data_IF_218964626596
#
_entry.id   IF_218964626596
#
_cell.length_a   1.000
_cell.length_b   1.000
_cell.length_c   1.000
_cell.angle_alpha   90.00
_cell.angle_beta   90.00
_cell.angle_gamma   90.00
#
_symmetry.space_group_name_H-M   'P 1'
#
loop_
_entity.id
_entity.type
_entity.pdbx_description
1 polymer ?
#
# COMPACT_ATOMS: atom_id res chain seq x y z
N UNK A 1 -10.07 14.40 -9.99
CA UNK A 1 -9.61 13.34 -9.92
C UNK A 1 -8.04 13.72 -10.91
N UNK A 2 -6.85 13.24 -10.47
CA UNK A 2 -5.75 13.61 -10.79
C UNK A 2 -5.63 12.17 -11.59
N UNK A 3 -3.90 12.69 -12.41
CA UNK A 3 -3.76 11.51 -13.03
C UNK A 3 -2.65 11.46 -13.53
N UNK A 4 -1.73 10.45 -13.21
CA UNK A 4 -0.27 10.22 -13.57
C UNK A 4 0.43 11.43 -13.93
N UNK A 5 -0.16 12.19 -15.09
CA UNK A 5 0.22 13.26 -15.69
C UNK A 5 0.35 14.82 -14.60
N UNK A 6 -0.16 14.45 -13.90
CA UNK A 6 -0.26 15.47 -12.07
C UNK A 6 0.65 15.19 -11.44
N UNK A 7 1.16 14.11 -11.69
CA UNK A 7 2.43 13.86 -10.73
C UNK A 7 3.74 13.66 -11.42
N UNK A 8 5.13 13.77 -10.76
CA UNK A 8 6.30 13.51 -11.55
C UNK A 8 6.71 11.86 -11.45
N UNK A 9 7.48 11.55 -11.56
CA UNK A 9 7.80 10.35 -11.84
C UNK A 9 8.40 9.13 -9.93
N UNK A 10 9.03 10.59 -9.30
CA UNK A 10 9.25 10.27 -8.02
C UNK A 10 8.48 10.50 -7.34
N UNK A 11 7.31 11.37 -7.35
CA UNK A 11 6.10 11.70 -6.69
C UNK A 11 5.22 10.22 -7.13
N UNK A 12 5.06 9.92 -7.92
CA UNK A 12 4.33 8.77 -8.82
C UNK A 12 4.79 7.18 -7.76
N UNK A 13 6.10 7.19 -7.85
CA UNK A 13 6.82 6.21 -7.51
C UNK A 13 6.57 6.06 -5.71
N UNK A 14 6.39 7.44 -5.05
CA UNK A 14 6.39 7.13 -3.68
C UNK A 14 5.41 6.66 -3.43
N UNK A 15 4.04 6.90 -4.17
CA UNK A 15 2.41 6.97 -4.07
C UNK A 15 2.14 5.43 -4.06
N UNK A 16 3.38 4.60 -5.02
CA UNK A 16 2.98 3.65 -5.17
C UNK A 16 3.77 2.41 -4.52
N UNK A 17 4.68 3.34 -3.86
CA UNK A 17 5.68 2.45 -2.96
C UNK A 17 5.05 2.51 -1.72
N UNK A 18 4.15 3.66 -1.13
CA UNK A 18 3.51 3.46 -0.14
C UNK A 18 2.47 2.40 -0.32
N UNK A 19 1.76 2.24 -1.42
CA UNK A 19 0.84 1.22 -1.47
C UNK A 19 1.34 -0.42 -1.10
N UNK A 20 2.37 -0.54 -2.46
CA UNK A 20 2.84 -1.53 -1.84
C UNK A 20 3.88 -2.10 -0.56
N UNK A 21 3.93 -0.75 0.23
CA UNK A 21 4.46 -0.76 1.29
C UNK A 21 3.76 -1.34 2.41
N UNK A 22 2.55 -0.96 2.63
CA UNK A 22 1.24 -1.33 3.39
C UNK A 22 0.82 -3.25 3.35
N UNK A 23 0.53 -3.00 2.03
CA UNK A 23 0.45 -4.73 1.91
C UNK A 23 1.75 -5.26 2.05
N UNK A 24 2.69 -4.64 1.95
CA UNK A 24 3.89 -6.05 2.37
C UNK A 24 4.12 -6.08 4.15
N UNK A 25 3.83 -4.40 4.83
CA UNK A 25 4.19 -4.57 5.87
C UNK A 25 2.81 -5.54 6.91
N UNK A 26 1.82 -5.47 6.39
CA UNK A 26 0.84 -6.51 6.84
C UNK A 26 1.62 -7.87 6.60
N UNK A 27 1.93 -8.36 5.41
CA UNK A 27 2.49 -9.22 5.01
C UNK A 27 3.51 -9.93 5.89
N UNK A 28 3.94 -8.92 6.26
CA UNK A 28 5.44 -9.65 7.31
C UNK A 28 5.32 -9.86 8.52
N UNK A 29 4.05 -9.16 9.08
CA UNK A 29 3.81 -9.22 10.62
C UNK A 29 3.23 -10.55 10.66
N UNK A 30 2.70 -11.28 9.67
CA UNK A 30 2.43 -13.07 9.99
C UNK A 30 3.07 -13.11 9.55
N UNK A 31 4.22 -14.35 10.13
CA UNK A 31 5.43 -15.19 9.42
C UNK A 31 4.71 -15.65 8.40
N UNK A 32 3.76 -16.79 8.94
CA UNK A 32 2.76 -17.49 7.86
C UNK A 32 2.91 -16.99 6.94
N UNK A 33 2.53 -15.63 6.00
CA UNK A 33 2.26 -15.34 5.27
C UNK A 33 4.00 -14.71 4.63
N UNK A 34 4.77 -14.00 5.48
CA UNK A 34 6.13 -13.48 4.65
C UNK A 34 6.73 -15.14 4.35
N UNK A 35 6.82 -16.09 4.93
CA UNK A 35 7.59 -17.80 4.33
C UNK A 35 6.53 -17.70 3.22
N UNK A 36 4.80 -17.78 2.94
CA UNK A 36 4.38 -17.98 1.85
C UNK A 36 4.73 -17.20 0.67
N UNK A 37 5.07 -16.00 1.08
CA UNK A 37 5.49 -14.52 0.20
C UNK A 37 6.56 -14.84 -0.50
N UNK A 38 7.51 -15.19 0.33
CA UNK A 38 8.71 -15.54 -0.03
C UNK A 38 8.86 -16.59 -1.58
N UNK A 39 7.73 -17.51 -1.23
CA UNK A 39 7.28 -18.26 -2.17
C UNK A 39 5.63 -17.67 -3.33
N UNK A 40 5.44 -16.50 -3.03
CA UNK A 40 4.65 -16.05 -3.20
C UNK A 40 5.00 -15.27 -4.69
N UNK A 41 3.96 -16.58 -6.57
CA UNK A 41 3.15 -15.98 -7.35
C UNK A 41 2.25 -15.34 -7.05
N UNK A 42 1.59 -15.02 -5.95
CA UNK A 42 -0.06 -14.77 -5.90
C UNK A 42 0.14 -13.58 -5.61
N UNK A 43 1.20 -12.76 -5.18
CA UNK A 43 0.77 -11.48 -5.18
C UNK A 43 0.63 -10.49 -6.69
N UNK A 44 1.43 -11.02 -7.36
CA UNK A 44 0.83 -11.13 -9.13
C UNK A 44 -0.42 -11.22 -9.51
N UNK A 45 -1.46 -11.89 -8.98
CA UNK A 45 -2.41 -12.27 -9.19
C UNK A 45 -3.68 -11.16 -8.27
N UNK A 46 -3.36 -10.41 -7.34
CA UNK A 46 -4.01 -9.79 -6.34
C UNK A 46 -3.94 -8.37 -7.10
N UNK A 47 -2.56 -8.56 -7.45
CA UNK A 47 -2.25 -6.46 -7.97
C UNK A 47 -3.47 -6.19 -9.40
N UNK A 48 -3.42 -7.91 -10.19
CA UNK A 48 -3.99 -7.61 -11.49
C UNK A 48 -5.75 -7.32 -11.10
N UNK A 49 -6.15 -8.16 -9.82
CA UNK A 49 -8.11 -7.87 -9.25
C UNK A 49 -7.58 -6.85 -8.84
N UNK A 50 -7.14 -6.04 -7.89
CA UNK A 50 -7.28 -5.32 -7.92
C UNK A 50 -7.60 -3.47 -9.13
N UNK A 51 -6.39 -4.07 -10.02
CA UNK A 51 -6.71 -3.20 -11.31
C UNK A 51 -7.90 -3.47 -11.77
N UNK A 52 -8.86 -4.43 -11.78
CA UNK A 52 -10.15 -4.53 -12.51
C UNK A 52 -11.41 -3.73 -11.95
N UNK A 53 -11.12 -3.40 -10.52
CA UNK A 53 -12.30 -3.38 -9.78
C UNK A 53 -12.55 -1.73 -9.35
N UNK A 54 -11.40 -1.12 -9.68
CA UNK A 54 -11.15 0.63 -9.61
C UNK A 54 -11.89 1.60 -10.34
N UNK A 55 -13.13 2.14 -9.98
CA UNK A 55 -13.20 3.06 -10.92
C UNK A 55 -12.48 4.52 -10.96
N UNK A 56 -11.72 4.67 -10.33
CA UNK A 56 -10.45 6.12 -10.07
C UNK A 56 -9.59 5.65 -11.29
N UNK A 57 -9.08 6.91 -11.66
CA UNK A 57 -7.91 6.83 -12.76
C UNK A 57 -7.07 6.51 -12.25
N UNK A 58 -6.55 7.89 -11.39
CA UNK A 58 -5.50 7.55 -10.50
C UNK A 58 -5.12 6.09 -9.73
N UNK A 59 -6.28 5.36 -9.25
CA UNK A 59 -5.86 4.61 -8.46
C UNK A 59 -5.58 3.08 -9.97
N UNK A 60 -6.03 2.88 -10.77
CA UNK A 60 -5.96 2.29 -11.76
C UNK A 60 -4.69 2.41 -11.82
N UNK A 61 -4.49 3.37 -12.43
CA UNK A 61 -2.89 4.13 -12.85
C UNK A 61 -1.86 3.28 -11.66
N UNK A 62 -2.35 3.68 -10.32
CA UNK A 62 -1.20 3.17 -9.39
C UNK A 62 -1.09 1.85 -9.28
N UNK A 63 -2.06 1.25 -9.55
CA UNK A 63 -2.33 -0.54 -9.66
C UNK A 63 -1.41 -0.94 -10.76
N UNK A 64 -0.77 -0.27 -11.66
CA UNK A 64 0.21 -0.75 -12.47
C UNK A 64 0.99 -0.77 -12.37
N UNK A 65 1.85 -0.35 -11.25
CA UNK A 65 3.31 -0.09 -10.83
C UNK A 65 4.03 -1.20 -10.67
N UNK A 66 4.69 -1.94 -11.72
CA UNK A 66 5.56 -3.00 -11.80
C UNK A 66 7.31 -2.78 -10.94
N UNK A 67 7.44 -1.80 -10.46
CA UNK A 67 8.86 -1.25 -9.99
C UNK A 67 9.22 -1.68 -8.56
N UNK A 68 9.70 -2.79 -8.99
CA UNK A 68 10.65 -3.76 -7.71
C UNK A 68 10.12 -3.98 -6.64
N UNK A 69 10.28 -5.73 -5.85
CA UNK A 69 9.73 -5.87 -4.76
C UNK A 69 10.14 -5.09 -3.41
N UNK A 70 9.25 -3.84 -2.83
CA UNK A 70 9.58 -3.29 -1.84
C UNK A 70 10.17 -4.09 -0.68
N UNK A 71 11.01 -3.81 -0.22
CA UNK A 71 12.00 -4.57 1.41
C UNK A 71 12.35 -6.01 0.99
N UNK A 72 12.64 -7.10 0.08
CA UNK A 72 12.44 -8.08 -0.16
C UNK A 72 14.00 -8.80 0.83
N UNK A 73 14.49 -7.60 1.19
CA UNK A 73 16.09 -8.12 1.99
C UNK A 73 15.91 -7.00 3.42
N UNK A 74 14.59 -6.22 3.46
CA UNK A 74 14.54 -5.35 4.45
C UNK A 74 14.25 -6.33 5.77
N UNK A 75 14.10 -5.79 7.26
CA UNK A 75 14.01 -6.25 8.43
C UNK A 75 12.29 -5.82 8.69
N UNK A 76 10.96 -6.58 9.27
CA UNK A 76 10.29 -6.13 9.26
C UNK A 76 9.88 -4.33 10.04
N UNK A 77 10.88 -4.18 10.62
CA UNK A 77 10.92 -2.80 11.41
C UNK A 77 11.19 -1.75 10.28
N UNK A 78 12.36 -2.27 9.54
CA UNK A 78 12.87 -1.21 8.31
C UNK A 78 11.53 -1.22 7.00
N UNK A 79 10.90 -2.41 7.12
CA UNK A 79 9.89 -2.16 5.92
C UNK A 79 8.54 -1.30 6.32
N UNK A 80 8.27 -1.45 8.05
CA UNK A 80 7.50 -0.65 8.86
C UNK A 80 8.04 1.06 8.29
N UNK A 81 9.06 1.16 8.78
CA UNK A 81 9.04 2.47 8.96
C UNK A 81 9.64 3.02 7.21
N UNK A 82 9.69 2.53 6.40
CA UNK A 82 9.98 2.67 4.60
C UNK A 82 8.46 2.96 4.69
N UNK A 83 7.68 2.22 4.72
CA UNK A 83 6.27 2.30 4.76
C UNK A 83 5.46 3.20 5.34
N UNK A 84 5.40 3.99 6.18
CA UNK A 84 4.99 4.91 7.16
C UNK A 84 5.79 6.21 6.40
N UNK A 85 7.18 6.67 5.90
CA UNK A 85 7.43 7.10 5.24
C UNK A 85 7.35 7.59 4.08
N UNK A 86 6.90 6.38 3.25
CA UNK A 86 6.40 6.58 2.03
C UNK A 86 5.03 7.17 1.56
N UNK A 87 4.34 6.69 3.03
CA UNK A 87 2.54 6.97 3.06
C UNK A 87 2.50 8.57 3.27
N UNK A 88 3.48 8.78 4.43
CA UNK A 88 3.49 10.26 4.58
C UNK A 88 4.24 11.44 3.67
N UNK A 89 4.66 10.74 2.73
CA UNK A 89 5.27 11.51 1.42
C UNK A 89 4.18 11.64 0.80
N UNK A 90 3.19 10.44 0.59
CA UNK A 90 2.49 10.49 -0.81
C UNK A 90 1.13 10.89 -0.39
N UNK A 91 0.69 10.97 1.03
CA UNK A 91 -0.14 12.01 1.18
C UNK A 91 -0.38 13.50 1.42
N UNK A 92 1.18 14.07 1.71
CA UNK A 92 1.76 15.13 1.19
C UNK A 92 1.89 15.94 0.35
N UNK A 93 2.28 14.52 -0.85
CA UNK A 93 2.07 15.22 -2.29
C UNK A 93 0.64 15.54 -2.88
N UNK A 94 -0.21 14.55 -2.09
CA UNK A 94 -1.60 14.62 -2.46
C UNK A 94 -2.68 16.12 -1.61
N UNK A 95 -2.26 16.21 -0.43
CA UNK A 95 -2.94 17.71 0.13
C UNK A 95 -2.56 18.54 -0.57
N UNK A 96 -0.74 18.65 -1.06
CA UNK A 96 -0.45 19.79 -1.59
C UNK A 96 -1.19 19.78 -3.48
N UNK A 97 -1.41 18.78 -4.02
CA UNK A 97 -1.81 18.62 -5.46
C UNK A 97 -2.83 18.57 -5.86
N UNK A 98 -3.50 17.70 -5.04
CA UNK A 98 -4.94 16.77 -5.00
C UNK A 98 -5.66 16.54 -3.98
N UNK A 99 -5.90 17.53 -3.33
CA UNK A 99 -6.39 17.15 -1.73
C UNK A 99 -7.94 16.37 -1.69
N UNK A 100 -8.48 16.68 -2.91
CA UNK A 100 -9.87 15.81 -3.50
C UNK A 100 -9.79 14.04 -3.39
N UNK A 101 -8.33 13.74 -4.39
CA UNK A 101 -7.87 12.26 -4.28
C UNK A 101 -7.46 11.70 -3.22
N UNK A 102 -6.90 12.38 -2.08
CA UNK A 102 -6.59 12.14 -0.85
C UNK A 102 -7.32 10.92 -0.25
N UNK A 103 -8.49 11.22 -0.05
CA UNK A 103 -9.82 10.28 0.56
C UNK A 103 -9.39 8.99 0.16
N UNK A 104 -9.23 8.97 -1.62
CA UNK A 104 -9.31 7.82 -2.37
C UNK A 104 -8.15 7.11 -1.84
N UNK A 105 -6.83 7.62 -2.43
CA UNK A 105 -5.81 7.10 -1.44
C UNK A 105 -5.63 6.71 -0.44
N UNK A 106 -6.46 6.95 0.29
CA UNK A 106 -6.31 6.71 1.73
C UNK A 106 -7.13 5.18 2.02
N UNK A 107 -8.38 5.25 1.13
CA UNK A 107 -8.84 3.97 1.26
C UNK A 107 -8.32 3.19 0.17
N UNK A 108 -8.16 3.08 -0.47
CA UNK A 108 -7.01 1.96 -1.54
C UNK A 108 -5.92 1.55 -0.64
N UNK A 109 -4.70 2.41 -0.13
CA UNK A 109 -4.43 1.51 0.98
C UNK A 109 -4.70 0.87 1.68
N UNK A 110 -5.50 1.49 2.83
CA UNK A 110 -6.33 0.41 3.42
C UNK A 110 -7.14 -0.63 3.19
N UNK A 111 -7.92 -1.04 1.94
CA UNK A 111 -8.35 -1.65 1.22
C UNK A 111 -6.92 -2.77 0.70
N UNK A 112 -6.13 -2.76 0.48
CA UNK A 112 -4.47 -3.55 -0.06
C UNK A 112 -4.53 -3.88 1.13
N UNK A 113 -3.98 -3.42 2.02
CA UNK A 113 -3.16 -4.00 3.51
C UNK A 113 -4.53 -4.36 4.43
N UNK A 114 -5.83 -4.38 4.25
CA UNK A 114 -6.65 -5.17 4.53
C UNK A 114 -7.25 -6.66 3.46
N UNK A 115 -7.05 -6.40 2.29
CA UNK A 115 -7.38 -7.62 1.34
C UNK A 115 -6.06 -8.49 1.63
N UNK A 116 -4.83 -8.19 2.04
CA UNK A 116 -4.10 -8.41 2.42
C UNK A 116 -3.57 -10.04 3.74
N UNK A 117 -4.28 -8.85 4.95
CA UNK A 117 -4.56 -9.26 6.28
C UNK A 117 -5.67 -10.59 5.85
N UNK A 118 -6.68 -10.34 4.85
CA UNK A 118 -7.88 -11.61 4.84
C UNK A 118 -7.06 -12.32 3.87
N UNK A 119 -6.56 -12.33 3.26
CA UNK A 119 -5.83 -13.40 2.25
C UNK A 119 -5.22 -13.95 3.43
N UNK A 120 -4.02 -13.99 4.80
CA UNK A 120 -3.53 -14.26 5.67
C UNK A 120 -4.43 -15.65 6.57
N UNK A 121 -5.39 -16.19 6.26
CA UNK A 121 -6.65 -16.74 6.83
C UNK A 121 -6.99 -16.40 8.33
N UNK A 122 -7.34 -14.91 7.61
CA UNK A 122 -8.34 -13.83 8.63
C UNK A 122 -7.34 -13.00 9.40
N UNK A 123 -7.07 -11.90 9.78
CA UNK A 123 -6.95 -10.77 10.23
C UNK A 123 -6.39 -11.37 12.05
N UNK A 124 -5.65 -11.51 11.88
CA UNK A 124 -4.98 -11.61 13.54
C UNK A 124 -4.76 -10.07 13.99
N UNK A 125 -4.34 -10.43 15.71
CA UNK A 125 -4.54 -9.40 16.29
C UNK A 125 -3.25 -8.21 15.88
N UNK A 126 -2.16 -8.79 15.43
CA UNK A 126 -0.80 -8.65 15.17
C UNK A 126 -1.19 -7.68 13.72
N UNK A 127 -1.77 -8.34 12.62
CA UNK A 127 -2.23 -7.55 11.76
C UNK A 127 -3.44 -6.59 11.68
N UNK A 128 -4.21 -6.68 12.50
CA UNK A 128 -5.01 -5.24 13.05
C UNK A 128 -4.14 -4.40 13.71
N UNK A 129 -3.22 -4.28 14.28
CA UNK A 129 -2.40 -3.17 15.05
C UNK A 129 -1.35 -3.04 13.44
N UNK A 130 -1.00 -3.36 12.50
CA UNK A 130 -0.59 -3.39 11.27
C UNK A 130 -1.35 -2.31 10.43
N UNK A 131 -2.37 -2.77 10.59
CA UNK A 131 -3.49 -1.82 9.92
C UNK A 131 -3.63 -0.67 10.50
N UNK A 132 -3.66 -0.41 12.32
CA UNK A 132 -3.70 0.48 12.83
C UNK A 132 -2.89 1.62 12.41
N UNK A 133 -1.03 1.16 12.52
CA UNK A 133 -0.26 1.85 12.14
C UNK A 133 -0.21 2.57 10.60
N UNK A 134 -0.68 1.58 9.75
CA UNK A 134 -1.11 2.11 8.23
C UNK A 134 -2.09 3.19 8.28
N UNK A 135 -3.30 3.57 9.08
CA UNK A 135 -3.94 4.00 9.01
C UNK A 135 -3.84 5.33 9.87
N UNK A 136 -2.88 5.28 10.83
CA UNK A 136 -2.56 6.80 11.55
C UNK A 136 -1.06 7.21 10.75
N UNK A 137 -0.85 6.51 9.90
CA UNK A 137 0.50 7.01 8.89
C UNK A 137 -0.34 7.72 7.66
N UNK A 138 -1.48 7.36 7.44
CA UNK A 138 -2.40 8.16 6.28
C UNK A 138 -3.06 9.35 7.24
N UNK A 139 -2.90 9.45 8.57
CA UNK A 139 -3.95 10.80 9.09
C UNK A 139 -5.69 10.10 9.09
N UNK A 140 -5.77 9.07 9.11
CA UNK A 140 -6.93 8.34 9.35
C UNK A 140 -7.51 8.62 10.49
N UNK A 141 -6.90 8.93 11.39
CA UNK A 141 -7.11 8.56 12.82
C UNK A 141 -8.42 9.65 13.03
N UNK A 142 -9.11 9.10 12.50
CA UNK A 142 -10.29 9.99 12.92
C UNK A 142 -11.99 8.91 12.98
#
# INVERSE_FOLDING_TARGET
MATKADFTDEEWKAMQEGIAGAGMYVAIIDRGFFDSFKEASALSHHLREAHAHSDNVLIRDLATGHDKPFGMTASPAEIEQSTVATLEQAVAILEAKSPEDLTAYRQLVTEVAQSVAEAAKGVSPQENQALDHVRAALGSSG
#
